data_IF_425013225378
#
_entry.id   IF_425013225378
#
_cell.length_a   1.000
_cell.length_b   1.000
_cell.length_c   1.000
_cell.angle_alpha   90.00
_cell.angle_beta   90.00
_cell.angle_gamma   90.00
#
_symmetry.space_group_name_H-M   'P 1'
#
loop_
_entity.id
_entity.type
_entity.pdbx_description
1 polymer ?
#
# COMPACT_ATOMS: atom_id res chain seq x y z
N UNK A 1 0.49 6.02 2.76
CA UNK A 1 1.60 6.14 2.16
C UNK A 1 2.70 7.61 1.94
N UNK A 2 1.80 8.46 1.40
CA UNK A 2 1.81 9.61 0.57
C UNK A 2 2.61 11.01 2.04
N UNK A 3 1.65 10.73 3.26
CA UNK A 3 1.80 11.53 4.40
C UNK A 3 3.31 12.24 4.41
N UNK A 4 3.99 11.63 4.25
CA UNK A 4 5.71 11.99 4.86
C UNK A 4 5.85 13.05 3.76
N UNK A 5 5.82 12.70 2.56
CA UNK A 5 6.09 14.11 1.34
C UNK A 5 5.66 15.14 1.51
N UNK A 6 4.53 15.20 2.45
CA UNK A 6 4.63 17.05 2.44
C UNK A 6 4.86 17.37 4.00
N UNK A 7 5.64 16.85 4.25
CA UNK A 7 6.00 16.70 5.66
C UNK A 7 7.80 16.87 6.24
N UNK A 8 8.33 16.56 5.18
CA UNK A 8 10.15 15.95 5.30
C UNK A 8 10.89 17.08 5.31
N UNK A 9 10.86 18.65 5.48
CA UNK A 9 11.15 19.49 5.82
C UNK A 9 10.71 19.83 7.63
N UNK A 10 9.91 19.01 7.95
CA UNK A 10 9.58 19.31 9.38
C UNK A 10 9.78 17.89 10.27
N UNK A 11 9.94 17.35 9.89
CA UNK A 11 10.97 15.63 9.90
C UNK A 11 12.50 16.16 10.10
N UNK A 12 13.05 16.66 8.81
CA UNK A 12 14.51 16.95 9.07
C UNK A 12 14.82 17.98 10.15
N UNK A 13 13.64 19.34 10.58
CA UNK A 13 13.94 19.76 11.33
C UNK A 13 13.80 19.26 13.11
N UNK A 14 12.72 18.14 13.21
CA UNK A 14 12.71 17.69 14.38
C UNK A 14 13.71 16.60 14.97
N UNK A 15 14.16 15.53 13.73
CA UNK A 15 15.08 15.13 14.20
C UNK A 15 16.68 15.42 14.03
N UNK A 16 16.87 17.17 13.74
CA UNK A 16 18.25 17.39 13.37
C UNK A 16 19.21 16.43 12.67
N UNK A 17 18.58 16.01 11.63
CA UNK A 17 19.36 15.33 10.31
C UNK A 17 19.23 15.86 8.63
N UNK A 18 19.69 15.40 8.18
CA UNK A 18 19.72 16.50 6.74
C UNK A 18 18.16 15.60 5.80
N UNK A 19 18.11 16.69 5.27
CA UNK A 19 17.02 16.31 4.53
C UNK A 19 16.97 14.95 3.21
N UNK A 20 18.09 14.71 2.90
CA UNK A 20 18.15 13.35 2.21
C UNK A 20 18.28 12.36 3.34
N UNK A 21 18.16 12.48 4.66
CA UNK A 21 17.76 11.42 5.22
C UNK A 21 16.33 10.98 5.36
N UNK A 22 15.37 12.03 6.05
CA UNK A 22 14.44 12.04 5.59
C UNK A 22 13.56 11.53 4.25
N UNK A 23 13.87 11.81 3.43
CA UNK A 23 13.85 11.02 1.80
C UNK A 23 13.87 9.69 1.81
N UNK A 24 14.72 8.99 3.31
CA UNK A 24 14.41 7.52 3.00
C UNK A 24 12.65 6.99 3.74
N UNK A 25 12.13 7.52 4.30
CA UNK A 25 11.14 7.99 4.71
C UNK A 25 9.49 7.65 3.29
N UNK A 26 10.27 8.06 2.29
CA UNK A 26 9.33 7.62 1.27
C UNK A 26 10.45 6.62 0.16
N UNK A 27 11.68 6.71 0.11
CA UNK A 27 12.37 5.56 -0.82
C UNK A 27 11.86 4.13 -0.41
N UNK A 28 12.13 4.24 0.42
CA UNK A 28 12.39 2.80 1.74
C UNK A 28 10.73 1.71 1.56
N UNK A 29 9.21 2.56 1.57
CA UNK A 29 7.89 2.00 0.96
C UNK A 29 8.25 1.83 -0.23
N UNK A 30 8.69 2.19 -0.80
CA UNK A 30 8.63 2.19 -2.48
C UNK A 30 9.74 1.34 -2.64
N UNK A 31 10.70 0.65 -2.15
CA UNK A 31 12.31 -0.43 -2.58
C UNK A 31 11.41 -1.68 -1.80
N UNK A 32 10.35 -1.35 -0.68
CA UNK A 32 10.03 -2.67 0.18
C UNK A 32 8.42 -3.30 -1.06
N UNK A 33 7.85 -1.70 -1.32
CA UNK A 33 6.76 -2.58 -2.54
C UNK A 33 7.13 -3.07 -3.97
N UNK A 34 8.59 -2.46 -4.59
CA UNK A 34 9.31 -3.39 -6.02
C UNK A 34 9.39 -4.62 -5.44
N UNK A 35 9.88 -5.05 -4.48
CA UNK A 35 10.86 -6.05 -3.56
C UNK A 35 9.26 -7.32 -3.90
N UNK A 36 8.67 -6.49 -2.72
CA UNK A 36 6.91 -7.76 -2.67
C UNK A 36 6.20 -8.29 -4.29
N UNK A 37 6.56 -7.24 -5.38
CA UNK A 37 5.97 -7.25 -6.51
C UNK A 37 5.89 -8.36 -7.19
N UNK A 38 6.77 -9.82 -7.00
CA UNK A 38 7.33 -10.81 -7.87
C UNK A 38 6.22 -11.82 -6.83
N UNK A 39 6.24 -11.79 -5.28
CA UNK A 39 6.02 -12.49 -4.41
C UNK A 39 4.06 -12.20 -4.34
N UNK A 40 3.55 -10.84 -4.46
CA UNK A 40 2.04 -11.10 -4.62
C UNK A 40 1.76 -11.41 -5.57
N UNK A 41 1.92 -11.71 -6.64
CA UNK A 41 1.04 -12.34 -7.75
C UNK A 41 0.65 -13.78 -7.52
N UNK A 42 1.79 -14.50 -6.88
CA UNK A 42 2.19 -16.01 -6.74
C UNK A 42 1.11 -16.24 -5.14
N UNK A 43 1.00 -15.09 -4.27
CA UNK A 43 0.66 -15.89 -2.91
C UNK A 43 -1.30 -14.97 -2.93
N UNK A 44 -1.69 -14.02 -4.58
CA UNK A 44 -2.36 -13.58 -4.36
C UNK A 44 -3.75 -14.58 -5.16
N UNK A 45 -2.46 -15.77 -6.36
CA UNK A 45 -3.32 -17.10 -7.01
C UNK A 45 -3.28 -17.85 -6.09
N UNK A 46 -3.07 -18.12 -4.51
CA UNK A 46 -2.93 -18.98 -3.79
C UNK A 46 -4.04 -18.93 -2.71
N UNK A 47 -4.28 -17.73 -1.92
CA UNK A 47 -5.34 -17.43 -1.22
C UNK A 47 -6.70 -16.39 -2.08
N UNK A 48 -7.40 -16.63 -1.37
CA UNK A 48 -8.72 -16.04 -1.41
C UNK A 48 -8.59 -14.64 -1.40
N UNK A 49 -8.81 -13.68 -2.33
CA UNK A 49 -8.34 -12.18 -2.58
C UNK A 49 -9.14 -11.27 -1.67
N UNK A 50 -10.93 -11.87 -0.88
CA UNK A 50 -11.07 -11.04 0.09
C UNK A 50 -10.58 -11.57 1.55
N UNK A 51 -9.62 -12.43 1.72
CA UNK A 51 -8.86 -12.76 2.76
C UNK A 51 -7.56 -12.17 2.74
N UNK A 52 -6.99 -12.11 1.95
CA UNK A 52 -5.74 -11.11 1.36
C UNK A 52 -6.06 -9.55 1.44
N UNK A 53 -7.03 -9.07 0.98
CA UNK A 53 -7.54 -7.89 1.04
C UNK A 53 -7.58 -7.49 2.51
N UNK A 54 -8.53 -7.96 3.13
CA UNK A 54 -8.82 -8.11 4.86
C UNK A 54 -7.53 -7.78 5.80
N UNK A 55 -6.69 -9.18 5.30
CA UNK A 55 -5.36 -9.47 6.18
C UNK A 55 -4.65 -8.22 6.09
N UNK A 56 -4.08 -7.85 4.62
CA UNK A 56 -3.41 -6.64 4.17
C UNK A 56 -3.68 -5.62 5.29
N UNK A 57 -4.87 -5.15 4.89
CA UNK A 57 -5.56 -4.09 5.75
C UNK A 57 -5.18 -4.05 7.02
N UNK A 58 -5.65 -5.07 7.83
CA UNK A 58 -5.29 -5.28 9.53
C UNK A 58 -3.85 -5.58 9.47
N UNK A 59 -3.02 -5.67 8.65
CA UNK A 59 -1.59 -5.90 9.22
C UNK A 59 -0.68 -4.67 8.41
N UNK A 60 -1.60 -3.75 7.79
CA UNK A 60 -1.20 -2.43 7.48
C UNK A 60 -1.06 -1.49 8.79
N UNK A 61 -2.34 -1.42 9.40
CA UNK A 61 -2.54 -0.76 10.87
C UNK A 61 -1.03 -1.04 11.37
N UNK A 62 -0.50 -1.86 12.04
CA UNK A 62 0.59 -2.14 12.84
C UNK A 62 1.42 -1.38 12.61
N UNK A 63 2.24 -0.86 11.26
CA UNK A 63 3.21 -0.85 11.18
C UNK A 63 2.81 1.01 11.05
N UNK A 64 1.75 1.30 10.96
CA UNK A 64 0.97 2.61 10.39
C UNK A 64 0.81 3.27 11.88
N UNK A 65 0.43 2.73 13.24
CA UNK A 65 0.45 3.03 14.51
C UNK A 65 2.26 3.47 14.93
N UNK A 66 2.70 1.94 14.38
CA UNK A 66 4.40 2.14 14.69
C UNK A 66 5.07 3.76 14.46
N UNK A 67 4.30 3.64 13.08
CA UNK A 67 5.34 5.00 12.11
C UNK A 67 4.66 6.25 13.13
N UNK A 68 3.51 6.32 13.87
CA UNK A 68 2.62 7.43 14.83
C UNK A 68 3.61 7.62 15.87
N UNK A 69 4.27 5.88 16.16
CA UNK A 69 4.71 6.05 17.94
C UNK A 69 6.18 6.10 17.26
N UNK A 70 6.98 6.51 16.58
CA UNK A 70 8.55 6.45 16.43
C UNK A 70 9.33 7.60 17.45
N UNK A 71 9.85 7.50 17.83
CA UNK A 71 10.75 8.16 18.61
C UNK A 71 12.19 8.79 17.51
N UNK A 72 12.39 7.97 16.62
CA UNK A 72 13.39 7.97 15.65
C UNK A 72 13.43 7.86 14.18
N UNK A 73 14.09 8.55 13.69
CA UNK A 73 14.06 8.61 12.05
C UNK A 73 14.04 7.08 11.37
N UNK A 74 14.99 6.30 12.28
CA UNK A 74 15.23 5.01 11.78
C UNK A 74 14.12 3.99 12.16
N UNK A 75 13.28 4.19 13.23
CA UNK A 75 12.11 3.88 13.34
C UNK A 75 11.11 3.99 12.74
N UNK A 76 10.84 5.18 12.21
CA UNK A 76 10.02 5.81 11.39
C UNK A 76 10.49 5.24 9.76
N UNK A 77 11.53 5.44 9.41
CA UNK A 77 12.08 4.39 8.19
C UNK A 77 11.67 3.12 8.03
N UNK A 78 11.63 2.36 9.23
CA UNK A 78 11.58 0.71 9.32
C UNK A 78 10.47 0.75 9.53
N UNK A 79 9.06 1.37 9.74
CA UNK A 79 7.87 1.46 10.06
C UNK A 79 7.58 1.66 8.77
N UNK A 80 7.81 2.31 7.75
CA UNK A 80 7.65 2.93 6.72
C UNK A 80 7.95 1.96 5.52
N UNK A 81 8.81 0.73 6.11
CA UNK A 81 9.47 0.04 5.01
C UNK A 81 8.46 -1.08 4.93
N UNK A 82 8.21 -1.49 6.21
CA UNK A 82 6.99 -2.76 6.45
C UNK A 82 5.92 -2.28 5.77
N UNK A 83 5.12 -1.02 5.85
CA UNK A 83 4.17 -0.45 5.12
C UNK A 83 4.15 -0.19 4.07
N UNK A 84 5.20 -0.79 2.95
CA UNK A 84 5.42 -0.84 1.76
C UNK A 84 5.70 -2.09 1.41
N UNK A 85 5.35 -3.26 2.55
CA UNK A 85 5.34 -4.65 2.29
C UNK A 85 3.69 -5.07 2.12
N UNK A 86 3.60 -4.58 2.34
CA UNK A 86 2.01 -4.60 2.79
C UNK A 86 0.87 -4.03 1.76
N UNK A 87 1.15 -2.76 1.43
CA UNK A 87 0.62 -2.46 0.56
C UNK A 87 -0.20 -2.48 -0.50
N UNK A 88 0.92 -3.09 -1.18
CA UNK A 88 0.59 -4.07 -2.71
C UNK A 88 -0.09 -4.78 -2.99
N UNK A 89 -0.51 -5.82 -1.61
CA UNK A 89 -1.20 -6.87 -1.17
C UNK A 89 -2.70 -5.90 -1.37
N UNK A 90 -2.91 -4.87 -1.15
CA UNK A 90 -4.07 -4.59 -1.13
C UNK A 90 -4.43 -3.95 -2.73
N UNK A 91 -3.63 -3.50 -3.50
CA UNK A 91 -3.66 -2.81 -4.73
C UNK A 91 -3.59 -3.24 -5.88
N UNK A 92 -2.84 -5.12 -5.64
CA UNK A 92 -2.48 -5.65 -6.37
C UNK A 92 -3.67 -6.60 -6.70
N UNK A 93 -3.73 -7.17 -5.68
CA UNK A 93 -4.98 -8.41 -5.17
C UNK A 93 -6.49 -7.70 -5.55
N UNK A 94 -6.52 -5.97 -5.31
CA UNK A 94 -8.07 -5.60 -5.47
C UNK A 94 -8.20 -5.51 -7.07
N UNK A 95 -7.02 -5.21 -7.88
CA UNK A 95 -7.40 -5.09 -9.50
C UNK A 95 -7.69 -6.05 -9.77
N UNK A 96 -6.81 -7.37 -9.37
CA UNK A 96 -7.44 -8.71 -9.89
C UNK A 96 -8.52 -9.55 -9.70
N UNK A 97 -9.19 -9.04 -8.56
CA UNK A 97 -10.72 -9.03 -7.85
C UNK A 97 -11.52 -8.62 -8.80
N UNK A 98 -11.39 -7.29 -9.08
CA UNK A 98 -12.23 -6.67 -9.85
C UNK A 98 -12.19 -7.40 -11.18
N UNK A 99 -11.07 -7.86 -11.82
CA UNK A 99 -10.94 -8.42 -13.50
C UNK A 99 -11.78 -9.99 -13.17
N UNK A 100 -11.55 -10.44 -12.23
CA UNK A 100 -12.05 -11.88 -11.85
C UNK A 100 -13.41 -11.89 -12.12
N UNK A 101 -13.87 -10.78 -11.11
CA UNK A 101 -15.59 -11.33 -10.55
C UNK A 101 -16.36 -10.15 -11.73
N UNK A 102 -15.47 -9.02 -12.93
CA UNK A 102 -16.55 -8.56 -13.43
C UNK A 102 -16.40 -8.63 -15.07
N UNK A 103 -17.05 -8.65 -15.99
CA UNK A 103 -16.58 -8.42 -17.11
C UNK A 103 -17.13 -7.45 -18.63
N UNK A 104 -16.57 -7.16 -19.22
CA UNK A 104 -16.65 -5.94 -20.29
C UNK A 104 -16.23 -4.88 -19.95
N UNK A 105 -16.89 -3.83 -20.27
CA UNK A 105 -17.02 -2.43 -19.34
C UNK A 105 -17.04 -2.59 -18.27
N UNK A 106 -17.83 -3.16 -17.25
CA UNK A 106 -17.79 -3.25 -15.70
C UNK A 106 -16.11 -3.15 -15.13
N UNK A 107 -15.84 -4.15 -15.75
CA UNK A 107 -14.25 -4.68 -15.11
C UNK A 107 -13.57 -2.91 -15.55
N UNK A 108 -13.59 -2.65 -16.49
CA UNK A 108 -12.73 -0.40 -16.86
C UNK A 108 -13.17 0.05 -15.88
N UNK A 109 -14.92 0.61 -15.33
CA UNK A 109 -15.55 1.08 -14.89
C UNK A 109 -15.25 1.15 -13.27
N UNK A 110 -14.60 -0.36 -12.76
CA UNK A 110 -14.80 -0.61 -11.18
C UNK A 110 -13.16 -0.27 -10.95
N UNK A 111 -11.99 -0.89 -12.27
CA UNK A 111 -11.07 -0.61 -11.95
C UNK A 111 -10.87 1.17 -11.90
N UNK A 112 -11.16 2.00 -13.27
CA UNK A 112 -11.41 3.47 -12.70
C UNK A 112 -11.83 3.85 -12.10
N UNK A 113 -12.87 3.44 -11.12
CA UNK A 113 -13.52 3.97 -9.80
C UNK A 113 -12.33 3.56 -8.72
N UNK A 114 -11.95 2.44 -8.53
CA UNK A 114 -10.94 2.27 -7.86
C UNK A 114 -9.48 2.84 -7.84
N UNK A 115 -9.24 3.24 -8.93
CA UNK A 115 -7.97 4.14 -8.69
C UNK A 115 -8.15 5.47 -8.60
N UNK A 116 -9.22 6.12 -9.44
CA UNK A 116 -9.71 7.34 -8.64
C UNK A 116 -10.07 7.70 -7.26
N UNK A 117 -10.34 6.63 -6.51
CA UNK A 117 -10.83 6.56 -5.06
C UNK A 117 -9.22 6.46 -4.27
N UNK A 118 -8.13 5.53 -5.05
CA UNK A 118 -6.94 5.86 -4.84
C UNK A 118 -6.01 7.25 -5.06
N UNK A 119 -6.57 7.66 -5.78
CA UNK A 119 -5.34 9.27 -6.40
C UNK A 119 -5.89 10.18 -5.44
N UNK A 120 -7.32 10.04 -5.25
CA UNK A 120 -8.27 10.84 -4.08
C UNK A 120 -7.22 10.65 -2.48
N UNK A 121 -6.96 9.19 -2.64
CA UNK A 121 -6.71 9.33 -0.91
C UNK A 121 -5.17 9.44 -0.94
N UNK A 122 -4.24 9.33 -2.01
CA UNK A 122 -3.25 9.87 -1.85
C UNK A 122 -2.67 11.48 -1.93
N UNK A 123 -4.03 12.29 -2.57
CA UNK A 123 -4.20 13.76 -2.45
C UNK A 123 -4.53 13.92 -0.61
N UNK A 124 -5.77 13.71 -0.25
CA UNK A 124 -6.28 13.64 0.86
C UNK A 124 -5.18 13.64 2.21
N UNK A 125 -4.26 12.38 1.64
CA UNK A 125 -3.69 12.10 2.28
C UNK A 125 -2.53 12.79 2.54
N UNK A 126 -2.01 13.40 1.45
CA UNK A 126 -0.64 14.37 1.92
C UNK A 126 -1.50 16.23 2.16
N UNK A 127 -2.49 16.00 2.04
CA UNK A 127 -3.35 17.69 2.36
C UNK A 127 -3.80 17.34 3.81
N UNK A 128 -4.46 16.56 4.51
CA UNK A 128 -4.13 16.06 5.98
C UNK A 128 -3.21 16.08 6.32
N UNK A 129 -1.94 15.55 6.51
CA UNK A 129 -1.07 15.58 6.97
C UNK A 129 -0.28 16.59 6.99
N UNK A 130 -0.52 17.80 5.76
CA UNK A 130 0.07 18.94 6.02
C UNK A 130 -0.79 19.50 6.60
N UNK A 131 -2.06 20.05 6.62
CA UNK A 131 -2.54 20.99 7.61
C UNK A 131 -2.65 20.48 8.91
N UNK A 132 -2.83 18.95 9.21
CA UNK A 132 -2.42 19.02 10.85
C UNK A 132 -1.01 19.42 11.46
N UNK A 133 0.30 19.06 10.52
CA UNK A 133 1.20 19.42 11.03
C UNK A 133 1.72 20.52 11.48
N UNK A 134 0.64 21.78 10.06
CA UNK A 134 1.28 23.02 10.25
C UNK A 134 -0.08 23.32 11.65
N UNK A 135 -0.65 22.76 12.15
CA UNK A 135 -1.86 23.51 13.06
C UNK A 135 -1.37 22.47 14.38
N UNK A 136 -0.59 21.48 14.76
CA UNK A 136 -0.14 20.54 15.73
C UNK A 136 1.13 19.75 15.26
N UNK A 137 1.61 19.08 14.71
CA UNK A 137 2.26 18.13 15.02
C UNK A 137 2.34 17.31 14.42
N UNK A 138 3.54 16.98 13.33
CA UNK A 138 3.91 15.62 12.45
C UNK A 138 3.46 14.37 13.45
N UNK A 139 3.21 14.17 14.59
CA UNK A 139 2.83 12.78 15.04
C UNK A 139 1.53 12.60 15.02
N UNK A 140 0.34 13.84 15.16
CA UNK A 140 -0.94 13.80 15.53
C UNK A 140 -1.31 13.78 14.01
N UNK A 141 -0.41 14.07 12.56
CA UNK A 141 -0.58 13.87 11.22
C UNK A 141 -0.69 11.88 11.01
N UNK A 142 0.14 11.62 11.68
CA UNK A 142 0.71 9.92 11.78
C UNK A 142 -0.51 9.39 12.42
N UNK A 143 -0.99 10.10 13.62
CA UNK A 143 -2.19 9.62 14.60
C UNK A 143 -3.36 9.78 13.49
N UNK A 144 -3.47 10.86 13.17
CA UNK A 144 -4.88 10.38 11.97
C UNK A 144 -4.84 9.77 10.86
N UNK A 145 -3.72 9.62 10.12
CA UNK A 145 -3.73 8.30 9.34
C UNK A 145 -3.73 7.09 9.52
N UNK A 146 -3.89 6.83 11.01
CA UNK A 146 -3.89 5.34 11.53
C UNK A 146 -5.30 5.36 12.01
N UNK A 147 -5.76 6.24 12.30
CA UNK A 147 -7.64 6.59 12.91
C UNK A 147 -8.03 6.01 11.41
N UNK A 148 -7.59 6.75 10.14
CA UNK A 148 -8.46 6.76 9.12
C UNK A 148 -8.41 5.20 8.40
N UNK A 149 -6.85 4.86 8.37
CA UNK A 149 -6.89 3.12 8.28
C UNK A 149 -7.50 2.27 9.23
N UNK A 150 -7.47 2.52 10.31
CA UNK A 150 -8.72 1.44 10.89
C UNK A 150 -9.75 2.00 10.22
N UNK A 151 -10.64 2.91 10.52
CA UNK A 151 -11.86 2.84 9.68
C UNK A 151 -12.09 2.25 8.38
N UNK A 152 -10.93 2.62 7.81
CA UNK A 152 -10.83 1.98 6.21
C UNK A 152 -11.39 0.36 6.18
N UNK A 153 -10.12 0.16 7.15
CA UNK A 153 -10.14 -1.55 7.28
C UNK A 153 -11.87 -2.30 8.25
N UNK A 154 -12.08 -1.30 9.04
CA UNK A 154 -13.44 -1.49 9.34
C UNK A 154 -14.45 -1.78 8.35
N UNK A 155 -14.61 -0.65 7.27
CA UNK A 155 -15.63 -0.74 6.25
C UNK A 155 -15.09 -1.81 5.31
N UNK A 156 -13.48 -2.26 4.77
CA UNK A 156 -13.64 -3.12 4.22
C UNK A 156 -14.13 -4.61 4.43
N UNK A 157 -13.77 -4.71 5.98
CA UNK A 157 -14.79 -6.17 6.71
C UNK A 157 -15.98 -6.17 6.24
N UNK A 158 -16.92 -5.00 6.90
CA UNK A 158 -17.88 -5.12 6.75
C UNK A 158 -18.51 -5.44 5.39
N UNK A 159 -17.81 -4.40 4.30
CA UNK A 159 -18.37 -4.36 3.21
C UNK A 159 -18.08 -5.45 2.03
N UNK A 160 -17.35 -5.65 2.43
CA UNK A 160 -16.74 -6.59 0.75
C UNK A 160 -17.63 -7.73 1.30
N UNK A 161 -18.14 -7.91 0.18
CA UNK A 161 -18.89 -9.71 -0.23
C UNK A 161 -18.04 -10.48 -0.33
N UNK A 162 -17.98 -11.93 0.05
CA UNK A 162 -17.16 -12.90 -0.21
C UNK A 162 -17.20 -13.24 -1.41
N UNK A 163 -15.72 -13.59 -2.36
CA UNK A 163 -15.66 -14.09 -3.64
C UNK A 163 -16.58 -15.21 -3.87
N UNK A 164 -17.34 -15.67 -5.08
CA UNK A 164 -18.03 -16.61 -5.72
C UNK A 164 -16.83 -17.34 -6.53
N UNK A 165 -16.20 -16.55 -7.36
CA UNK A 165 -15.71 -17.05 -8.25
C UNK A 165 -14.10 -17.82 -8.16
N UNK A 166 -13.42 -17.35 -7.12
CA UNK A 166 -12.31 -17.66 -6.74
C UNK A 166 -12.15 -19.33 -7.30
N UNK A 167 -11.01 -19.32 -7.83
CA UNK A 167 -10.04 -20.95 -8.19
C UNK A 167 -9.06 -21.00 -7.74
N UNK A 168 -8.32 -21.41 -7.02
CA UNK A 168 -6.94 -21.46 -6.22
C UNK A 168 -5.87 -21.78 -7.35
N UNK A 169 -5.01 -21.51 -7.34
CA UNK A 169 -3.50 -22.07 -8.61
C UNK A 169 -2.64 -22.02 -7.99
N UNK A 170 -2.10 -23.57 -7.92
CA UNK A 170 -0.93 -24.01 -6.63
C UNK A 170 0.07 -23.81 -7.51
N UNK A 171 0.68 -23.27 -7.33
CA UNK A 171 2.12 -23.53 -7.87
C UNK A 171 3.38 -22.18 -7.98
N UNK A 172 3.83 -21.96 -6.85
CA UNK A 172 4.49 -20.77 -6.55
C UNK A 172 6.17 -20.86 -7.61
N UNK A 173 6.80 -21.90 -7.41
CA UNK A 173 7.63 -22.39 -8.42
C UNK A 173 7.35 -21.47 -9.75
N UNK A 174 6.16 -22.16 -10.48
CA UNK A 174 5.47 -21.73 -11.73
C UNK A 174 5.30 -20.22 -11.93
N UNK A 175 4.90 -19.81 -11.07
CA UNK A 175 4.61 -18.05 -11.26
C UNK A 175 6.07 -17.66 -10.89
N UNK A 176 7.09 -17.79 -10.30
CA UNK A 176 8.60 -17.40 -10.13
C UNK A 176 9.24 -17.87 -10.98
N UNK A 177 9.40 -18.83 -11.92
CA UNK A 177 9.54 -19.30 -13.27
C UNK A 177 9.63 -18.11 -14.58
N UNK A 178 8.27 -17.79 -14.50
CA UNK A 178 7.80 -17.17 -15.41
C UNK A 178 8.38 -15.64 -15.57
N UNK A 179 8.81 -15.11 -14.37
CA UNK A 179 9.40 -14.16 -14.55
C UNK A 179 10.92 -13.75 -15.41
N UNK A 180 11.70 -14.70 -15.44
CA UNK A 180 12.39 -14.66 -16.48
C UNK A 180 12.16 -14.30 -17.90
N UNK A 181 11.02 -14.95 -18.24
CA UNK A 181 10.46 -15.55 -19.26
C UNK A 181 9.73 -14.05 -19.39
N UNK A 182 9.35 -13.07 -18.97
CA UNK A 182 8.65 -12.03 -19.49
C UNK A 182 9.53 -10.84 -19.72
N UNK A 183 10.79 -11.31 -18.97
CA UNK A 183 11.84 -10.02 -19.29
C UNK A 183 13.06 -10.37 -20.48
N UNK A 184 12.82 -11.54 -20.94
CA UNK A 184 13.16 -12.09 -22.17
C UNK A 184 11.88 -12.06 -23.47
N UNK A 185 10.90 -10.91 -23.12
CA UNK A 185 9.86 -10.98 -24.05
C UNK A 185 10.32 -9.44 -24.92
N UNK A 186 10.58 -9.70 -25.81
CA UNK A 186 10.65 -8.54 -26.31
C UNK A 186 9.92 -7.37 -26.97
N UNK A 187 8.48 -7.95 -27.16
CA UNK A 187 7.11 -7.16 -27.16
C UNK A 187 6.92 -6.64 -25.36
N UNK A 188 7.81 -6.61 -24.47
CA UNK A 188 7.51 -5.96 -23.10
C UNK A 188 8.57 -4.96 -22.90
N UNK A 189 9.58 -5.04 -24.34
CA UNK A 189 10.79 -3.79 -23.46
C UNK A 189 10.77 -2.84 -24.48
N UNK A 190 9.81 -3.15 -25.85
CA UNK A 190 9.55 -2.04 -26.66
C UNK A 190 8.74 -1.19 -26.35
#
# INVERSE_FOLDING_TARGET
MWCTQAILPVLAAYFHVAETRTGLTVTAPLIATAMMAPVIGAISDRYGRKKLICGAALILLIPTLAAAAANSLDALVAARFVQGLTLPFIFTVTIAYIGEESSGAQTAKLAGTYLSGAIFGGFSGRLLSGVITAAYDWRAAFWAVAALTLMMTAVIFISLPKEQKFRPVYGLAGALRSFPLHLSNKRLLA
#
